data_IF_276960261330
#
_entry.id   IF_276960261330
#
_cell.length_a   1.000
_cell.length_b   1.000
_cell.length_c   1.000
_cell.angle_alpha   90.00
_cell.angle_beta   90.00
_cell.angle_gamma   90.00
#
_symmetry.space_group_name_H-M   'P 1'
#
loop_
_entity.id
_entity.type
_entity.pdbx_description
1 polymer ?
#
# COMPACT_ATOMS: atom_id res chain seq x y z
N UNK A 1 -1.22 24.00 13.40
CA UNK A 1 -1.29 22.95 12.72
C UNK A 1 -2.03 22.25 13.71
N UNK A 2 -3.04 21.11 13.42
CA UNK A 2 -3.16 20.25 14.71
C UNK A 2 -3.39 18.75 14.29
N UNK A 3 -3.67 17.66 15.02
CA UNK A 3 -4.07 16.37 14.85
C UNK A 3 -5.18 15.84 15.04
N UNK A 4 -5.74 15.21 13.90
CA UNK A 4 -6.65 14.74 14.17
C UNK A 4 -6.95 13.06 14.45
N UNK A 5 -7.14 12.12 15.80
CA UNK A 5 -7.41 10.91 16.08
C UNK A 5 -8.94 10.26 16.34
N UNK A 6 -9.35 9.64 15.31
CA UNK A 6 -10.83 8.82 16.31
C UNK A 6 -10.34 7.43 16.62
N UNK A 7 -10.03 7.52 17.80
CA UNK A 7 -9.92 6.13 18.12
C UNK A 7 -11.32 5.30 18.61
N UNK A 8 -11.57 4.08 18.69
CA UNK A 8 -12.99 3.50 18.50
C UNK A 8 -13.34 2.78 20.34
N UNK A 9 -12.18 2.67 20.71
CA UNK A 9 -12.08 2.34 22.08
C UNK A 9 -11.28 3.16 23.35
N UNK A 10 -12.07 2.77 24.43
CA UNK A 10 -11.01 3.39 25.52
C UNK A 10 -9.52 2.63 26.37
N UNK A 11 -8.70 1.75 25.00
CA UNK A 11 -7.98 0.69 25.33
C UNK A 11 -6.63 1.58 25.25
N UNK A 12 -5.28 0.67 25.22
CA UNK A 12 -3.97 0.67 24.95
C UNK A 12 -3.88 0.88 23.05
N UNK A 13 -4.54 0.61 22.24
CA UNK A 13 -4.87 0.44 21.19
C UNK A 13 -5.20 1.93 20.30
N UNK A 14 -4.51 2.84 21.02
CA UNK A 14 -4.83 4.23 20.50
C UNK A 14 -4.16 4.14 19.05
N UNK A 15 -4.47 5.30 17.66
CA UNK A 15 -3.70 5.79 16.83
C UNK A 15 -3.15 6.92 17.62
N UNK A 16 -1.60 6.97 16.86
CA UNK A 16 -0.77 7.96 17.01
C UNK A 16 -0.45 8.83 16.15
N UNK A 17 -1.16 10.08 15.64
CA UNK A 17 -1.07 11.51 14.88
C UNK A 17 0.02 11.91 15.17
N UNK A 18 1.00 12.01 14.88
CA UNK A 18 2.46 12.96 15.24
C UNK A 18 2.82 14.32 14.77
N UNK A 19 2.49 13.89 13.26
CA UNK A 19 2.74 14.68 12.31
C UNK A 19 2.26 15.92 12.06
N UNK A 20 2.41 17.24 12.10
CA UNK A 20 1.79 18.41 11.63
C UNK A 20 0.57 18.22 10.57
N UNK A 21 -0.92 18.43 11.32
CA UNK A 21 -2.20 18.18 10.44
C UNK A 21 -2.35 16.82 9.55
N UNK A 22 -1.48 15.70 10.67
CA UNK A 22 -2.03 14.55 10.08
C UNK A 22 -3.12 13.66 11.15
N UNK A 23 -3.39 12.70 10.30
CA UNK A 23 -5.05 12.47 10.68
C UNK A 23 -5.01 10.73 10.81
N UNK A 24 -5.59 10.01 11.78
CA UNK A 24 -5.62 8.55 11.91
C UNK A 24 -6.97 8.46 12.35
N UNK A 25 -7.69 7.17 11.70
CA UNK A 25 -8.31 6.19 11.81
C UNK A 25 -8.39 5.06 12.26
N UNK A 26 -9.28 4.05 12.76
CA UNK A 26 -8.92 3.02 12.53
C UNK A 26 -8.66 2.76 14.23
N UNK A 27 -7.50 1.43 14.16
CA UNK A 27 -6.99 0.96 15.38
C UNK A 27 -5.23 1.14 15.04
N UNK A 28 -4.26 1.22 16.35
CA UNK A 28 -3.43 1.23 16.43
C UNK A 28 -2.71 1.81 15.29
N UNK A 29 -3.52 2.58 14.75
CA UNK A 29 -2.87 3.00 13.67
C UNK A 29 -1.36 4.91 13.54
N UNK A 30 -0.45 4.77 13.21
CA UNK A 30 0.50 5.92 13.31
C UNK A 30 0.79 6.79 12.14
N UNK A 31 0.69 7.78 12.41
CA UNK A 31 0.66 8.92 10.86
C UNK A 31 1.89 9.84 11.43
N UNK A 32 3.39 9.62 11.42
CA UNK A 32 4.04 10.59 11.84
C UNK A 32 4.74 12.01 11.34
N UNK A 33 4.44 11.50 10.07
CA UNK A 33 4.53 12.61 8.41
C UNK A 33 4.10 13.65 9.02
N UNK A 34 4.52 14.75 8.00
CA UNK A 34 3.69 16.05 8.01
C UNK A 34 3.08 15.92 6.99
N UNK A 35 1.48 16.37 7.30
CA UNK A 35 0.22 16.46 6.96
C UNK A 35 0.28 14.72 6.16
N UNK A 36 0.09 13.69 6.82
CA UNK A 36 0.48 12.44 6.64
C UNK A 36 -0.99 11.59 6.81
N UNK A 37 -1.32 10.45 6.58
CA UNK A 37 -3.13 10.44 7.21
C UNK A 37 -3.06 8.66 6.54
N UNK A 38 -3.56 8.36 7.57
CA UNK A 38 -4.02 6.73 7.93
C UNK A 38 -6.10 6.68 7.90
N UNK A 39 -5.93 6.37 7.04
CA UNK A 39 -7.93 6.35 6.88
C UNK A 39 -8.55 5.24 7.44
N UNK A 40 -8.06 4.50 7.84
CA UNK A 40 -8.27 3.35 8.57
C UNK A 40 -7.80 2.07 9.16
N UNK A 41 -8.15 1.09 9.04
CA UNK A 41 -7.47 -0.54 9.38
C UNK A 41 -6.33 -0.68 10.88
N UNK A 42 -5.80 -1.70 11.13
CA UNK A 42 -4.74 -1.48 11.86
C UNK A 42 -3.53 -1.87 11.79
N UNK A 43 -2.84 -1.25 12.56
CA UNK A 43 -1.09 -1.41 12.97
C UNK A 43 -0.41 -0.46 11.43
N UNK A 44 -1.08 0.20 10.85
CA UNK A 44 -0.97 1.14 9.31
C UNK A 44 0.14 1.94 10.09
N UNK A 45 1.35 2.11 8.95
CA UNK A 45 2.31 3.62 9.62
C UNK A 45 2.40 4.61 8.37
N UNK A 46 2.03 5.65 8.64
CA UNK A 46 2.31 6.48 7.41
C UNK A 46 3.38 8.09 7.95
N UNK A 47 4.92 7.61 8.03
CA UNK A 47 6.04 8.29 8.22
C UNK A 47 6.44 9.41 7.24
N UNK A 48 6.03 8.91 6.00
CA UNK A 48 6.36 10.13 5.09
C UNK A 48 5.72 11.38 5.36
N UNK A 49 6.43 12.31 5.16
CA UNK A 49 5.44 13.70 4.34
C UNK A 49 4.49 13.60 3.29
N UNK A 50 3.47 14.04 3.42
CA UNK A 50 1.92 13.63 2.76
C UNK A 50 2.15 12.44 2.60
N UNK A 51 2.41 11.29 3.26
CA UNK A 51 2.08 9.88 3.17
C UNK A 51 1.09 9.24 3.14
N UNK A 52 0.30 8.40 2.64
CA UNK A 52 -0.99 8.18 2.65
C UNK A 52 -1.26 6.54 2.91
N UNK A 53 -1.53 6.00 3.95
CA UNK A 53 -2.42 4.44 4.23
C UNK A 53 -3.70 4.69 4.12
N UNK A 54 -4.18 3.92 2.75
CA UNK A 54 -5.90 4.37 3.06
C UNK A 54 -6.31 3.01 3.77
N UNK A 55 -5.65 2.07 4.02
CA UNK A 55 -6.30 1.13 4.97
C UNK A 55 -5.69 -0.26 5.14
N UNK A 56 -5.95 -1.28 5.26
CA UNK A 56 -5.50 -2.66 5.55
C UNK A 56 -4.81 -3.50 6.81
N UNK A 57 -4.00 -4.05 6.88
CA UNK A 57 -2.88 -4.06 7.95
C UNK A 57 -1.60 -4.21 8.01
N UNK A 58 -1.19 -3.46 8.93
CA UNK A 58 0.83 -2.93 8.97
C UNK A 58 1.38 -2.63 7.69
N UNK A 59 1.03 -2.10 7.23
CA UNK A 59 1.23 -1.55 5.54
C UNK A 59 1.97 -0.16 6.46
N UNK A 60 2.86 0.38 5.70
CA UNK A 60 3.99 1.31 5.35
C UNK A 60 3.82 1.90 4.54
N UNK A 61 3.48 3.08 4.82
CA UNK A 61 4.42 4.47 3.87
C UNK A 61 5.11 5.25 4.29
N UNK A 62 6.69 5.52 4.30
CA UNK A 62 7.73 5.80 4.76
C UNK A 62 8.30 7.28 3.93
N UNK A 63 7.85 7.17 2.23
CA UNK A 63 8.64 7.94 1.19
C UNK A 63 7.51 9.34 1.13
N UNK A 64 8.30 10.27 0.56
CA UNK A 64 7.55 11.85 0.71
C UNK A 64 6.35 11.61 -0.59
N UNK A 65 5.42 11.59 -0.14
CA UNK A 65 4.34 11.45 -1.57
C UNK A 65 3.69 10.11 -1.40
N UNK A 66 4.04 9.01 -0.95
CA UNK A 66 4.23 7.82 -0.68
C UNK A 66 2.59 7.66 -0.54
N UNK A 67 2.06 6.27 -1.24
CA UNK A 67 0.99 6.12 -0.32
C UNK A 67 1.00 4.15 -0.66
N UNK A 68 -0.25 3.94 -0.07
CA UNK A 68 -0.70 2.16 0.21
C UNK A 68 -1.94 2.67 0.14
N UNK A 69 -2.65 1.50 -0.71
CA UNK A 69 -3.97 1.77 -0.76
C UNK A 69 -4.61 1.26 0.04
N UNK A 70 -3.92 -0.33 0.62
CA UNK A 70 -4.74 -1.42 1.34
C UNK A 70 -3.81 -2.54 1.15
N UNK A 71 -4.48 -3.60 1.66
CA UNK A 71 -3.50 -5.01 1.39
C UNK A 71 -3.12 -5.25 3.10
N UNK A 72 -2.36 -6.02 2.97
CA UNK A 72 -1.25 -6.84 4.06
C UNK A 72 0.17 -6.83 4.47
N UNK A 73 0.79 -6.17 5.23
CA UNK A 73 2.33 -6.28 4.69
C UNK A 73 3.42 -5.26 4.01
N UNK A 74 2.61 -4.55 3.33
CA UNK A 74 2.94 -3.49 2.24
C UNK A 74 3.67 -2.49 2.65
N UNK A 75 5.22 -2.22 2.04
CA UNK A 75 6.37 -0.99 2.13
C UNK A 75 6.52 -0.37 1.01
N UNK A 76 5.52 1.05 0.97
CA UNK A 76 5.33 2.16 -0.05
C UNK A 76 7.48 3.31 0.99
N UNK A 77 8.56 2.60 0.11
CA UNK A 77 9.48 3.50 1.15
C UNK A 77 10.45 4.63 0.01
N UNK A 78 10.21 4.43 -0.90
CA UNK A 78 10.52 5.47 -1.88
C UNK A 78 9.67 6.67 -1.99
N UNK A 79 10.42 8.03 -2.21
CA UNK A 79 9.40 9.02 -2.60
C UNK A 79 9.10 9.00 -3.82
N UNK A 80 7.51 9.46 -3.74
CA UNK A 80 6.20 9.23 -4.83
C UNK A 80 6.08 7.90 -5.40
N UNK A 81 6.24 6.72 -4.27
CA UNK A 81 5.98 5.35 -4.83
C UNK A 81 4.11 5.26 -3.91
N UNK A 82 3.48 4.29 -5.00
CA UNK A 82 2.46 4.23 -4.83
C UNK A 82 1.99 2.82 -4.98
N UNK A 83 1.91 1.89 -3.83
CA UNK A 83 1.04 0.70 -3.83
C UNK A 83 -0.19 0.43 -3.67
N UNK A 84 -1.06 -0.11 -4.78
CA UNK A 84 -2.11 -0.52 -4.78
C UNK A 84 -2.71 -1.71 -4.16
N UNK A 85 -2.03 -2.04 -3.41
CA UNK A 85 -2.06 -3.38 -2.37
C UNK A 85 -1.63 -4.98 -2.93
N UNK A 86 -1.68 -5.85 -1.81
CA UNK A 86 -1.06 -6.58 -1.81
C UNK A 86 -0.90 -7.73 -0.68
N UNK A 87 -1.02 -8.97 -0.02
CA UNK A 87 -0.44 -9.44 0.62
C UNK A 87 0.72 -9.83 1.08
N UNK A 88 2.07 -9.11 1.80
CA UNK A 88 3.12 -9.80 1.71
C UNK A 88 3.67 -11.75 1.99
N UNK A 89 2.52 -12.09 2.70
CA UNK A 89 2.41 -13.73 2.99
C UNK A 89 2.69 -14.19 1.84
N UNK A 90 2.25 -13.67 0.55
CA UNK A 90 3.03 -14.45 -0.92
C UNK A 90 4.36 -14.84 -0.41
N UNK A 91 5.37 -13.11 -0.24
CA UNK A 91 6.87 -12.88 -0.49
C UNK A 91 7.50 -14.29 0.63
N UNK A 92 6.08 -14.35 1.68
CA UNK A 92 6.94 -15.27 2.72
C UNK A 92 6.92 -16.79 2.47
N UNK A 93 5.97 -16.81 1.97
CA UNK A 93 5.53 -18.39 1.08
C UNK A 93 6.76 -18.77 -0.03
N UNK A 94 6.96 -17.54 -0.42
CA UNK A 94 7.68 -17.17 -2.19
C UNK A 94 9.35 -18.14 -1.55
N UNK A 95 9.40 -17.45 -0.27
CA UNK A 95 11.13 -18.03 0.10
C UNK A 95 11.56 -19.56 -0.08
N UNK A 96 10.58 -20.40 0.12
CA UNK A 96 10.38 -21.34 0.22
C UNK A 96 10.37 -22.48 -1.19
N UNK A 97 9.42 -21.87 -1.99
CA UNK A 97 9.30 -22.08 -3.51
C UNK A 97 9.82 -21.49 -4.35
N UNK A 98 10.49 -21.02 -4.98
CA UNK A 98 11.13 -19.93 -6.01
C UNK A 98 10.93 -21.50 -7.25
N UNK A 99 9.83 -21.56 -7.28
CA UNK A 99 9.28 -21.62 -9.43
C UNK A 99 8.58 -20.43 -9.47
N UNK A 100 9.12 -19.44 -10.24
CA UNK A 100 8.58 -19.00 -11.49
C UNK A 100 7.61 -19.02 -12.14
N UNK A 101 6.70 -18.18 -11.23
CA UNK A 101 5.52 -17.66 -12.23
C UNK A 101 5.28 -16.30 -11.73
N UNK A 102 6.48 -15.69 -12.87
CA UNK A 102 6.33 -14.19 -12.56
C UNK A 102 5.15 -13.58 -13.80
N UNK A 103 3.93 -13.28 -13.35
CA UNK A 103 3.02 -12.55 -14.26
C UNK A 103 3.38 -11.84 -15.22
N UNK A 104 4.54 -11.41 -15.34
CA UNK A 104 4.69 -9.99 -16.32
C UNK A 104 5.99 -10.42 -16.88
N UNK A 105 6.72 -10.90 -18.27
CA UNK A 105 7.46 -10.69 -19.25
C UNK A 105 7.92 -9.88 -19.35
N UNK A 106 9.15 -8.96 -20.36
CA UNK A 106 10.00 -8.15 -21.17
C UNK A 106 9.04 -8.42 -22.34
N UNK A 107 8.46 -8.22 -23.54
CA UNK A 107 8.61 -7.64 -24.94
C UNK A 107 10.07 -7.47 -25.50
N UNK A 108 10.62 -7.77 -26.61
CA UNK A 108 11.92 -7.26 -27.42
C UNK A 108 11.45 -5.51 -27.37
N UNK A 109 10.79 -5.09 -26.81
CA UNK A 109 10.59 -3.22 -26.69
C UNK A 109 10.66 -3.07 -25.77
N UNK A 110 10.73 -3.82 -24.60
CA UNK A 110 10.98 -3.34 -22.90
C UNK A 110 9.70 -3.39 -22.74
N UNK A 111 8.46 -3.20 -22.65
CA UNK A 111 7.29 -3.35 -22.82
C UNK A 111 6.87 -4.65 -22.02
N UNK A 112 6.31 -4.70 -20.58
CA UNK A 112 5.54 -5.72 -19.91
C UNK A 112 4.16 -6.09 -20.03
N UNK A 113 4.27 -7.54 -21.02
CA UNK A 113 3.37 -8.25 -21.01
C UNK A 113 3.10 -9.51 -20.01
N UNK A 114 1.44 -9.34 -19.67
CA UNK A 114 1.02 -10.32 -18.59
C UNK A 114 0.75 -11.57 -19.43
N UNK A 115 1.29 -12.61 -18.51
CA UNK A 115 0.63 -13.83 -19.15
C UNK A 115 -1.19 -14.30 -18.49
N UNK A 116 -1.49 -14.02 -19.91
CA UNK A 116 -3.18 -14.09 -19.73
C UNK A 116 -4.00 -15.56 -19.16
N UNK A 117 -2.90 -16.98 -19.03
CA UNK A 117 -3.52 -18.11 -18.33
C UNK A 117 -3.24 -17.61 -17.29
N UNK A 118 -2.83 -16.65 -16.27
CA UNK A 118 -2.73 -16.29 -15.10
C UNK A 118 -4.19 -15.64 -14.44
N UNK A 119 -4.23 -14.55 -15.38
CA UNK A 119 -5.45 -13.35 -15.08
C UNK A 119 -6.68 -13.88 -16.28
N UNK A 120 -7.91 -13.78 -15.48
CA UNK A 120 -9.23 -14.25 -16.17
C UNK A 120 -10.08 -12.85 -15.96
N UNK A 121 -10.28 -12.38 -17.40
CA UNK A 121 -10.68 -11.04 -17.41
C UNK A 121 -12.11 -11.36 -17.96
N UNK A 122 -13.01 -10.49 -17.48
CA UNK A 122 -14.56 -10.21 -17.66
C UNK A 122 -14.66 -9.93 -19.49
N UNK A 123 -15.42 -10.45 -19.78
CA UNK A 123 -15.75 -9.85 -21.48
C UNK A 123 -16.05 -8.64 -21.77
N UNK A 124 -14.99 -8.02 -22.15
CA UNK A 124 -15.09 -6.46 -22.56
C UNK A 124 -13.98 -5.91 -21.91
N UNK A 125 -12.97 -6.11 -20.82
CA UNK A 125 -11.92 -5.42 -20.59
C UNK A 125 -10.93 -4.82 -21.54
N UNK A 126 -10.45 -3.33 -21.01
CA UNK A 126 -9.46 -3.25 -22.02
C UNK A 126 -8.27 -2.96 -21.01
N UNK A 127 -7.46 -3.50 -21.18
CA UNK A 127 -6.15 -2.98 -20.73
C UNK A 127 -5.08 -2.60 -21.52
N UNK A 128 -4.61 -1.35 -21.52
CA UNK A 128 -4.27 -0.25 -23.21
C UNK A 128 -3.40 -1.20 -24.35
N UNK A 129 -4.41 -0.49 -25.21
CA UNK A 129 -3.79 -1.16 -26.19
C UNK A 129 -2.17 -0.59 -26.96
N UNK A 130 -1.52 -1.19 -27.34
CA UNK A 130 0.03 -0.55 -27.93
C UNK A 130 -0.62 0.02 -29.35
N UNK A 131 -0.31 1.24 -29.29
CA UNK A 131 -0.52 2.45 -31.06
C UNK A 131 0.24 1.71 -31.53
N UNK A 132 0.15 1.50 -33.02
CA UNK A 132 0.98 1.34 -33.99
C UNK A 132 1.96 2.80 -33.99
#
# INVERSE_FOLDING_TARGET
>A
EGTLSVNGDSGANRNCPEGDGSVTFGHSNTASGKWSSVLGGYKNTASGKYAAVLGGSENTATGENSSVSGGSDNVASNDGSSLYGGEDSLKKELESTIVSVIPFTQDAGGWWVADMAMFRFPKGAVIGAKSS
#
